data_IF_433270245050
#
_entry.id   IF_433270245050
#
_cell.length_a   1.000
_cell.length_b   1.000
_cell.length_c   1.000
_cell.angle_alpha   90.00
_cell.angle_beta   90.00
_cell.angle_gamma   90.00
#
_symmetry.space_group_name_H-M   'P 1'
#
loop_
_entity.id
_entity.type
_entity.pdbx_description
1 polymer ?
#
# COMPACT_ATOMS: atom_id res chain seq x y z
N UNK A 1 0.79 57.57 39.74
CA UNK A 1 0.80 56.21 39.29
C UNK A 1 -0.37 56.54 37.64
N UNK A 2 0.13 55.83 36.72
CA UNK A 2 -0.37 54.29 36.76
C UNK A 2 1.11 53.41 36.32
N UNK A 3 0.64 51.90 36.44
CA UNK A 3 1.49 50.83 35.95
C UNK A 3 0.91 50.36 34.73
N UNK A 4 1.85 50.86 33.67
CA UNK A 4 1.03 49.85 32.42
C UNK A 4 1.45 48.31 32.01
N UNK A 5 0.65 47.37 32.44
CA UNK A 5 0.69 46.13 32.21
C UNK A 5 -0.33 45.54 30.84
N UNK A 6 0.92 45.75 29.86
CA UNK A 6 -0.09 45.22 28.62
C UNK A 6 0.84 44.49 27.73
N UNK A 7 1.77 44.00 28.36
CA UNK A 7 2.73 42.90 27.45
C UNK A 7 2.37 41.80 28.10
N UNK A 8 1.34 40.79 28.74
CA UNK A 8 1.17 39.83 28.76
C UNK A 8 0.03 38.95 27.81
N UNK A 9 -1.23 39.75 27.63
CA UNK A 9 -2.16 39.33 26.73
C UNK A 9 -1.37 38.52 25.24
N UNK A 10 -1.06 38.95 24.86
CA UNK A 10 0.33 39.01 23.31
C UNK A 10 0.98 37.46 23.56
N UNK A 11 1.39 37.30 25.05
CA UNK A 11 2.14 36.12 24.63
C UNK A 11 1.33 34.85 25.44
N UNK A 12 0.58 35.00 26.50
CA UNK A 12 -0.77 33.92 26.30
C UNK A 12 -1.16 33.58 25.34
N UNK A 13 -1.89 33.99 24.42
CA UNK A 13 -2.09 33.73 23.13
C UNK A 13 -1.65 33.05 22.20
N UNK A 14 -0.46 33.06 22.00
CA UNK A 14 0.80 32.74 21.21
C UNK A 14 1.36 31.39 21.64
N UNK A 15 1.09 30.80 23.22
CA UNK A 15 1.25 29.51 24.02
C UNK A 15 -0.13 28.84 23.99
N UNK A 16 -1.31 29.63 23.59
CA UNK A 16 -2.30 28.14 23.64
C UNK A 16 -2.22 28.00 22.69
N UNK A 17 -1.76 29.02 20.99
CA UNK A 17 -1.72 28.56 19.78
C UNK A 17 -0.48 27.47 19.85
N UNK A 18 0.53 27.21 20.45
CA UNK A 18 1.31 26.81 20.58
C UNK A 18 1.00 25.22 21.00
N UNK A 19 0.26 25.13 21.95
CA UNK A 19 -0.19 23.68 22.43
C UNK A 19 -1.44 23.23 21.58
N UNK A 20 -2.24 23.98 20.81
CA UNK A 20 -3.28 23.73 19.77
C UNK A 20 -2.47 22.57 18.50
N UNK A 21 -1.62 23.75 17.94
CA UNK A 21 -0.92 23.44 16.44
C UNK A 21 -0.72 22.05 16.59
N UNK A 22 0.02 21.22 17.14
CA UNK A 22 0.95 20.22 16.87
C UNK A 22 -0.54 18.93 16.90
N UNK A 23 -1.28 19.01 17.91
CA UNK A 23 -2.78 18.08 17.55
C UNK A 23 -3.83 18.27 16.38
N UNK A 24 -3.61 19.76 16.16
CA UNK A 24 -3.74 19.68 14.77
C UNK A 24 -3.00 19.46 13.44
N UNK A 25 -1.63 19.40 13.34
CA UNK A 25 -0.77 18.76 12.65
C UNK A 25 -0.74 17.12 12.22
N UNK A 26 -0.91 17.00 13.62
CA UNK A 26 -1.26 15.31 13.62
C UNK A 26 -2.23 14.79 13.28
N UNK A 27 -3.16 15.41 13.18
CA UNK A 27 -4.70 14.62 12.98
C UNK A 27 -4.47 14.91 11.43
N UNK A 28 -4.45 16.54 10.93
CA UNK A 28 -3.90 16.24 9.34
C UNK A 28 -2.70 15.42 8.49
N UNK A 29 -2.00 15.36 9.25
CA UNK A 29 -1.04 14.18 8.81
C UNK A 29 -1.32 13.19 8.44
N UNK A 30 -1.37 12.59 9.65
CA UNK A 30 -2.28 11.32 9.66
C UNK A 30 -3.97 10.85 8.59
N UNK A 31 -4.54 12.02 8.21
CA UNK A 31 -5.76 12.43 6.73
C UNK A 31 -4.87 12.21 6.04
N UNK A 32 -3.52 12.77 5.44
CA UNK A 32 -2.86 13.16 4.17
C UNK A 32 -2.61 11.59 4.08
N UNK A 33 -1.49 10.95 5.08
CA UNK A 33 -1.00 9.25 4.63
C UNK A 33 -2.03 8.62 4.48
N UNK A 34 -2.99 8.58 5.45
CA UNK A 34 -4.39 7.39 4.83
C UNK A 34 -5.25 7.67 3.62
N UNK A 35 -5.40 9.03 3.44
CA UNK A 35 -5.36 9.35 1.93
C UNK A 35 -4.71 8.53 1.03
N UNK A 36 -3.42 8.74 0.88
CA UNK A 36 -2.17 8.11 0.33
C UNK A 36 -2.65 6.62 -0.24
N UNK A 37 -2.48 6.26 1.47
CA UNK A 37 -2.58 4.09 1.59
C UNK A 37 -3.88 3.81 1.49
N UNK A 38 -5.01 4.47 0.93
CA UNK A 38 -6.26 4.05 0.47
C UNK A 38 -6.05 4.14 -1.54
N UNK A 39 -5.17 5.31 -1.62
CA UNK A 39 -5.54 5.27 -3.15
C UNK A 39 -4.05 4.03 -3.31
N UNK A 40 -2.89 3.96 -3.00
CA UNK A 40 -2.08 2.67 -3.34
C UNK A 40 -2.85 1.03 -2.72
N UNK A 41 -3.56 0.90 -1.73
CA UNK A 41 -4.25 -0.10 -1.78
C UNK A 41 -5.08 -0.45 -2.77
N UNK A 42 -6.27 0.58 -3.64
CA UNK A 42 -7.25 0.34 -5.18
C UNK A 42 -5.73 0.20 -6.00
N UNK A 43 -4.78 0.48 -6.50
CA UNK A 43 -3.99 0.11 -7.37
C UNK A 43 -3.59 -0.47 -7.31
N UNK A 44 -2.43 -1.15 -5.92
CA UNK A 44 -2.27 -2.38 -5.41
C UNK A 44 -3.32 -3.38 -5.85
N UNK A 45 -5.06 -3.56 -5.59
CA UNK A 45 -5.80 -4.39 -6.17
C UNK A 45 -6.29 -4.31 -7.61
N UNK A 46 -5.75 -3.07 -8.09
CA UNK A 46 -6.67 -3.28 -9.76
C UNK A 46 -5.04 -3.94 -10.20
N UNK A 47 -4.01 -3.77 -10.11
CA UNK A 47 -2.77 -4.58 -10.48
C UNK A 47 -2.54 -6.31 -10.04
N UNK A 48 -3.02 -6.46 -8.79
CA UNK A 48 -3.36 -7.93 -8.58
C UNK A 48 -4.60 -8.59 -9.40
N UNK A 49 -5.54 -7.55 -10.11
CA UNK A 49 -6.65 -8.71 -10.76
C UNK A 49 -5.84 -8.61 -11.95
N UNK A 50 -5.38 -7.74 -12.71
CA UNK A 50 -4.64 -7.61 -14.09
C UNK A 50 -3.79 -8.94 -14.07
N UNK A 51 -2.82 -9.06 -13.30
CA UNK A 51 -1.77 -9.99 -12.82
C UNK A 51 -2.60 -11.61 -12.72
N UNK A 52 -3.27 -11.88 -12.06
CA UNK A 52 -4.30 -12.66 -12.03
C UNK A 52 -4.87 -13.69 -13.18
N UNK A 53 -5.38 -11.96 -14.02
CA UNK A 53 -6.15 -12.72 -15.68
C UNK A 53 -4.95 -12.82 -16.17
N UNK A 54 -3.88 -11.99 -16.52
CA UNK A 54 -2.79 -12.82 -17.26
C UNK A 54 -2.61 -14.38 -16.57
N UNK A 55 -1.98 -14.80 -15.37
CA UNK A 55 -1.81 -16.16 -14.79
C UNK A 55 -3.17 -17.41 -15.33
N UNK A 56 -4.22 -16.50 -15.03
CA UNK A 56 -5.49 -17.05 -16.26
C UNK A 56 -5.74 -17.78 -17.41
N UNK A 57 -4.56 -16.79 -18.23
CA UNK A 57 -4.32 -17.08 -19.71
C UNK A 57 -2.88 -17.93 -19.53
N UNK A 58 -2.42 -18.49 -18.97
CA UNK A 58 -1.12 -19.42 -18.75
C UNK A 58 -0.08 -18.37 -18.75
N UNK A 59 -0.37 -17.06 -18.65
CA UNK A 59 1.26 -16.45 -18.68
C UNK A 59 2.27 -17.53 -17.98
N UNK A 60 3.32 -16.45 -18.16
CA UNK A 60 4.68 -16.98 -17.03
C UNK A 60 4.79 -16.32 -16.16
N UNK A 61 5.02 -16.45 -15.00
CA UNK A 61 5.50 -15.91 -14.02
C UNK A 61 6.12 -14.46 -13.81
N UNK A 62 6.96 -14.25 -15.46
CA UNK A 62 7.91 -13.33 -15.58
C UNK A 62 6.62 -12.22 -16.05
N UNK A 63 5.87 -12.91 -17.08
CA UNK A 63 4.78 -12.06 -17.87
C UNK A 63 3.92 -11.29 -16.63
N UNK A 64 3.21 -12.42 -15.71
CA UNK A 64 2.49 -11.57 -14.41
C UNK A 64 3.27 -10.32 -13.92
N UNK A 65 4.72 -10.83 -13.31
CA UNK A 65 5.32 -9.82 -12.87
C UNK A 65 5.35 -8.33 -13.72
N UNK A 66 5.25 -8.30 -15.08
CA UNK A 66 6.05 -7.18 -15.80
C UNK A 66 4.07 -6.51 -15.74
N UNK A 67 3.38 -7.50 -16.14
CA UNK A 67 1.70 -6.95 -15.89
C UNK A 67 1.89 -6.22 -14.88
N UNK A 68 2.03 -6.29 -13.82
CA UNK A 68 1.89 -6.16 -12.40
C UNK A 68 2.79 -4.96 -12.47
N UNK A 69 3.98 -5.20 -12.61
CA UNK A 69 4.72 -3.61 -12.67
C UNK A 69 4.40 -2.30 -13.39
N UNK A 70 4.14 -2.90 -14.41
CA UNK A 70 3.53 -1.93 -15.44
C UNK A 70 2.14 -1.55 -14.64
N UNK A 71 1.81 -1.95 -14.59
CA UNK A 71 0.20 -1.49 -13.50
C UNK A 71 0.67 -0.29 -12.29
N UNK A 72 1.74 -1.00 -11.80
CA UNK A 72 2.39 0.17 -10.83
C UNK A 72 3.08 0.94 -10.63
N UNK A 73 3.96 1.34 -12.31
CA UNK A 73 4.70 2.30 -12.72
C UNK A 73 5.31 3.22 -11.87
N UNK A 74 3.80 4.11 -11.62
CA UNK A 74 3.92 5.18 -11.23
C UNK A 74 4.01 5.37 -9.63
N UNK A 75 3.85 4.27 -8.79
CA UNK A 75 4.39 4.48 -7.52
C UNK A 75 5.97 3.74 -7.20
N UNK A 76 6.52 4.80 -6.31
CA UNK A 76 7.97 4.66 -6.19
C UNK A 76 7.41 4.31 -4.64
N UNK A 77 8.00 2.40 -4.87
CA UNK A 77 7.61 1.54 -3.85
C UNK A 77 8.59 0.05 -3.96
N UNK A 78 9.01 -0.56 -3.23
CA UNK A 78 9.23 -1.93 -3.35
C UNK A 78 8.09 -2.85 -3.71
N UNK A 79 7.79 -3.39 -5.09
CA UNK A 79 6.70 -4.08 -5.22
C UNK A 79 6.99 -5.72 -5.26
N UNK A 80 6.72 -5.97 -4.89
CA UNK A 80 6.69 -7.93 -4.85
C UNK A 80 6.21 -9.13 -5.09
N UNK A 81 5.76 -9.66 -6.30
CA UNK A 81 4.62 -10.51 -7.24
C UNK A 81 5.19 -11.80 -6.61
N UNK A 82 4.29 -12.44 -6.28
CA UNK A 82 4.49 -14.05 -6.18
C UNK A 82 3.16 -14.86 -6.60
N UNK A 83 3.42 -15.52 -7.41
CA UNK A 83 2.37 -16.08 -8.66
C UNK A 83 2.53 -17.87 -7.92
N UNK A 84 1.50 -18.27 -7.41
CA UNK A 84 1.36 -19.67 -7.10
C UNK A 84 -0.20 -20.19 -7.66
N UNK A 85 -0.10 -21.47 -7.79
CA UNK A 85 -1.65 -22.02 -8.56
C UNK A 85 -2.03 -23.42 -7.24
N UNK A 86 -3.25 -23.84 -7.59
CA UNK A 86 -3.58 -24.87 -7.05
C UNK A 86 -3.86 -25.59 -8.11
N UNK A 87 -3.79 -26.83 -7.94
CA UNK A 87 -4.28 -27.77 -8.81
C UNK A 87 -5.67 -28.44 -8.74
N UNK A 88 -6.33 -28.76 -9.90
CA UNK A 88 -7.26 -29.04 -9.91
C UNK A 88 -7.94 -30.30 -8.71
N UNK A 89 -6.91 -31.04 -8.22
CA UNK A 89 -6.83 -31.93 -7.57
C UNK A 89 -7.13 -31.32 -6.09
N UNK A 90 -6.68 -30.17 -5.65
CA UNK A 90 -6.74 -29.58 -4.42
C UNK A 90 -5.33 -28.86 -3.60
N UNK A 91 -4.57 -29.53 -4.30
CA UNK A 91 -3.18 -29.27 -3.98
C UNK A 91 -2.13 -28.14 -4.27
N UNK A 92 -1.68 -27.38 -3.50
CA UNK A 92 -0.55 -25.88 -3.99
C UNK A 92 0.43 -27.21 -5.45
N UNK A 93 0.77 -26.32 -6.36
CA UNK A 93 1.42 -26.49 -7.19
C UNK A 93 3.43 -26.41 -6.72
N UNK A 94 4.12 -27.08 -7.19
CA UNK A 94 5.45 -26.71 -6.93
C UNK A 94 5.96 -25.40 -7.13
N UNK A 95 5.74 -24.80 -8.37
CA UNK A 95 6.36 -23.89 -9.48
C UNK A 95 5.66 -23.41 -10.19
N UNK A 96 5.33 -22.65 -10.54
CA UNK A 96 3.98 -21.63 -11.42
C UNK A 96 4.00 -21.96 -12.56
N UNK A 97 5.37 -21.79 -13.09
CA UNK A 97 5.66 -21.98 -14.89
C UNK A 97 6.09 -23.49 -15.13
N UNK A 98 6.37 -24.10 -13.99
CA UNK A 98 6.44 -26.15 -14.43
C UNK A 98 4.86 -26.55 -14.13
N UNK A 99 4.43 -26.08 -13.47
CA UNK A 99 2.84 -26.92 -12.54
C UNK A 99 1.51 -26.19 -12.93
N UNK A 100 1.69 -25.15 -13.81
CA UNK A 100 0.31 -24.91 -13.97
C UNK A 100 -0.58 -25.08 -14.80
N UNK A 101 -1.56 -25.50 -14.67
CA UNK A 101 -2.79 -26.53 -15.33
C UNK A 101 -3.86 -26.40 -15.85
N UNK A 102 -4.24 -26.88 -16.87
CA UNK A 102 -5.96 -26.02 -17.15
C UNK A 102 -6.94 -26.44 -15.85
N UNK A 103 -7.74 -25.67 -15.67
CA UNK A 103 -8.86 -26.28 -14.31
C UNK A 103 -8.34 -25.72 -13.24
N UNK A 104 -6.93 -25.23 -13.34
CA UNK A 104 -6.37 -25.16 -11.82
C UNK A 104 -6.98 -24.22 -11.24
N UNK A 105 -6.53 -23.42 -10.09
CA UNK A 105 -6.73 -21.74 -9.46
C UNK A 105 -5.45 -20.71 -9.59
N UNK A 106 -5.03 -20.34 -10.11
CA UNK A 106 -4.56 -19.26 -10.51
C UNK A 106 -4.00 -18.41 -8.94
N UNK A 107 -3.24 -18.05 -8.79
CA UNK A 107 -3.08 -17.43 -7.02
C UNK A 107 -2.26 -16.41 -7.15
N UNK A 108 -2.65 -15.05 -7.39
CA UNK A 108 -1.57 -14.02 -7.77
C UNK A 108 -1.38 -13.31 -6.08
N UNK A 109 -0.20 -13.20 -5.13
CA UNK A 109 -0.11 -12.74 -4.42
C UNK A 109 1.08 -11.33 -4.65
N UNK A 110 0.72 -9.86 -4.59
CA UNK A 110 1.33 -8.78 -4.91
C UNK A 110 1.76 -7.99 -3.29
N UNK A 111 2.87 -7.61 -3.39
CA UNK A 111 2.77 -7.12 -2.09
C UNK A 111 3.98 -5.97 -1.93
N UNK A 112 3.00 -4.83 -1.74
CA UNK A 112 3.79 -3.04 -1.87
C UNK A 112 4.20 -2.63 -0.54
N UNK A 113 5.50 -2.52 -0.42
CA UNK A 113 6.26 -1.47 0.23
C UNK A 113 6.44 -0.18 0.19
N UNK A 114 6.20 0.94 1.16
CA UNK A 114 6.29 2.30 1.13
C UNK A 114 6.95 2.74 2.11
N UNK A 115 7.59 3.65 2.10
CA UNK A 115 7.74 4.86 3.12
C UNK A 115 6.57 6.05 3.45
N UNK A 116 6.47 6.22 4.69
CA UNK A 116 5.64 7.00 5.33
C UNK A 116 5.79 8.58 4.44
N UNK A 117 4.76 9.56 4.71
CA UNK A 117 5.15 10.71 3.74
C UNK A 117 5.32 11.66 5.11
N UNK A 118 4.50 11.27 5.89
CA UNK A 118 4.28 12.85 7.41
C UNK A 118 5.53 12.10 8.22
N UNK A 119 5.76 12.95 9.13
CA UNK A 119 6.80 12.45 10.49
C UNK A 119 5.85 11.91 11.43
N UNK A 120 4.47 12.06 11.38
CA UNK A 120 3.77 10.96 12.33
C UNK A 120 3.50 9.75 12.04
N UNK A 121 3.49 9.51 10.45
CA UNK A 121 3.88 8.27 9.97
C UNK A 121 4.99 7.33 10.12
N UNK A 122 5.93 8.24 10.43
CA UNK A 122 7.37 7.74 10.58
C UNK A 122 7.59 7.53 11.64
N UNK A 123 7.05 8.57 12.97
CA UNK A 123 7.09 7.98 14.13
C UNK A 123 6.69 6.74 14.41
N UNK A 124 5.89 6.42 14.23
CA UNK A 124 4.85 4.80 14.01
C UNK A 124 5.53 3.83 14.14
N UNK A 125 6.00 3.87 12.32
CA UNK A 125 6.85 2.89 11.56
C UNK A 125 7.95 3.46 10.82
N UNK A 126 8.71 2.75 9.84
CA UNK A 126 9.54 3.11 8.98
C UNK A 126 8.85 2.77 7.71
N UNK A 127 8.42 1.56 7.88
CA UNK A 127 7.47 1.39 6.44
C UNK A 127 6.14 0.99 6.77
N UNK A 128 5.48 0.81 5.46
CA UNK A 128 4.42 0.76 5.44
C UNK A 128 3.85 -0.30 4.30
N UNK A 129 3.60 -1.65 4.87
CA UNK A 129 3.16 -3.21 3.58
C UNK A 129 2.28 -3.29 3.41
N UNK A 130 1.96 -3.32 2.26
CA UNK A 130 0.51 -3.63 2.01
C UNK A 130 0.40 -5.06 1.28
N UNK A 131 -0.48 -5.95 1.22
CA UNK A 131 -0.63 -7.05 0.85
C UNK A 131 -1.53 -7.42 0.15
N UNK A 132 -2.01 -7.89 -0.95
CA UNK A 132 -2.92 -8.36 -1.90
C UNK A 132 -2.82 -9.57 -2.38
N UNK A 133 -3.68 -10.45 -2.25
CA UNK A 133 -3.46 -11.58 -2.77
C UNK A 133 -5.16 -11.37 -4.26
N UNK A 134 -5.38 -12.25 -4.92
CA UNK A 134 -6.36 -12.67 -6.06
C UNK A 134 -6.09 -14.03 -6.76
N UNK A 135 -7.50 -14.65 -7.15
CA UNK A 135 -7.72 -16.00 -7.53
C UNK A 135 -8.52 -16.00 -8.75
N UNK A 136 -8.20 -16.51 -9.62
CA UNK A 136 -8.91 -17.06 -11.25
C UNK A 136 -8.64 -18.48 -11.13
N UNK A 137 -9.57 -19.24 -11.93
CA UNK A 137 -9.30 -20.46 -12.52
C UNK A 137 -8.41 -20.27 -14.05
N UNK A 138 -8.22 -21.47 -14.11
CA UNK A 138 -6.63 -21.16 -15.11
C UNK A 138 -7.75 -21.79 -16.07
N UNK A 139 -7.54 -21.48 -17.94
CA UNK A 139 -8.36 -21.74 -18.55
C UNK A 139 -7.75 -22.27 -19.89
#
# INVERSE_FOLDING_TARGET
MPISRRRGERGASAVEFALVVPLLLAILFAMIDFGFAINRYTMLNNATREGVRAASLSASGSEVDKVVNDALSDLKGKVSVTVTCQTPLGGTCGSWDANHTTGGVAVVTTTYQHAWLTPVGKAISSTLTLTKTSQMRIE
#
